data_IF_922012002382
#
_entry.id   IF_922012002382
#
_cell.length_a   1.000
_cell.length_b   1.000
_cell.length_c   1.000
_cell.angle_alpha   90.00
_cell.angle_beta   90.00
_cell.angle_gamma   90.00
#
_symmetry.space_group_name_H-M   'P 1'
#
loop_
_entity.id
_entity.type
_entity.pdbx_description
1 polymer ?
#
# COMPACT_ATOMS: atom_id res chain seq x y z
N UNK A 1 0.30 -1.35 10.08
CA UNK A 1 1.08 -2.57 9.21
C UNK A 1 1.64 -3.68 10.04
N UNK A 2 1.97 -4.67 10.07
CA UNK A 2 2.39 -5.34 10.80
C UNK A 2 2.67 -7.01 10.81
N UNK A 3 3.90 -7.66 11.28
CA UNK A 3 4.59 -8.47 11.09
C UNK A 3 4.58 -9.82 11.49
N UNK A 4 4.51 -11.04 11.83
CA UNK A 4 4.27 -12.01 12.35
C UNK A 4 4.12 -13.47 11.40
N UNK A 5 4.67 -14.27 12.04
CA UNK A 5 5.12 -15.65 11.03
C UNK A 5 5.04 -15.35 9.92
N UNK A 6 5.93 -14.50 9.59
CA UNK A 6 6.27 -14.57 8.11
C UNK A 6 5.06 -13.90 7.06
N UNK A 7 4.59 -13.34 7.63
CA UNK A 7 3.23 -12.90 7.10
C UNK A 7 3.23 -11.29 7.12
N UNK A 8 2.52 -10.43 6.08
CA UNK A 8 2.33 -8.58 6.47
C UNK A 8 1.45 -8.81 6.37
N UNK A 9 0.69 -7.98 7.56
CA UNK A 9 -0.44 -7.76 7.27
C UNK A 9 -0.70 -5.92 7.44
N UNK A 10 -1.13 -5.51 6.22
CA UNK A 10 -1.22 -4.16 6.33
C UNK A 10 -3.20 -3.74 6.44
N UNK A 11 -3.44 -2.49 7.64
CA UNK A 11 -4.78 -2.31 7.54
C UNK A 11 -4.53 -0.89 7.85
N UNK A 12 -5.52 -0.18 6.72
CA UNK A 12 -5.43 1.16 7.01
C UNK A 12 -6.32 1.92 5.66
N UNK A 13 -6.21 3.41 5.97
CA UNK A 13 -6.75 4.26 4.73
C UNK A 13 -5.85 4.78 4.09
N UNK A 14 -5.94 4.96 2.77
CA UNK A 14 -4.78 5.62 1.57
C UNK A 14 -6.22 6.64 1.31
N UNK A 15 -5.72 8.24 1.15
CA UNK A 15 -5.91 9.04 1.15
C UNK A 15 -5.45 9.84 0.06
N UNK A 16 -6.01 10.09 -1.30
CA UNK A 16 -4.95 10.86 -2.32
C UNK A 16 -5.82 11.45 -2.98
N UNK A 17 -6.00 13.33 -2.91
CA UNK A 17 -6.19 14.22 -3.73
C UNK A 17 -6.17 14.04 -5.29
N UNK A 18 -7.62 13.65 -5.69
CA UNK A 18 -8.11 13.95 -6.70
C UNK A 18 -9.58 14.02 -7.23
N UNK A 19 -9.55 14.31 -8.63
CA UNK A 19 -10.79 14.59 -8.99
C UNK A 19 -11.84 13.51 -9.33
N UNK A 20 -13.00 13.24 -8.92
CA UNK A 20 -13.92 12.32 -8.83
C UNK A 20 -14.07 11.33 -10.28
N UNK A 21 -14.26 10.20 -10.53
CA UNK A 21 -14.09 9.35 -11.86
C UNK A 21 -13.06 8.53 -12.05
N UNK A 22 -11.88 9.01 -11.37
CA UNK A 22 -10.56 7.86 -11.76
C UNK A 22 -10.51 7.06 -10.83
N UNK A 23 -9.95 6.10 -11.69
CA UNK A 23 -9.36 5.07 -10.61
C UNK A 23 -8.22 5.03 -10.22
N UNK A 24 -8.19 4.20 -9.30
CA UNK A 24 -6.92 4.15 -8.34
C UNK A 24 -7.20 2.50 -8.02
N UNK A 25 -5.66 2.17 -8.13
CA UNK A 25 -4.95 1.21 -7.88
C UNK A 25 -3.91 1.11 -6.71
N UNK A 26 -3.50 0.16 -5.88
CA UNK A 26 -3.22 0.28 -4.69
C UNK A 26 -2.25 -0.63 -4.68
N UNK A 27 -1.34 -1.16 -4.32
CA UNK A 27 -0.22 -1.77 -4.14
C UNK A 27 0.87 -2.35 -3.19
N UNK A 28 1.02 -2.97 -2.64
CA UNK A 28 2.28 -2.86 -1.69
C UNK A 28 3.41 -3.59 -2.10
N UNK A 29 5.05 -3.04 -1.92
CA UNK A 29 6.11 -2.95 -2.19
C UNK A 29 6.82 -3.42 -1.55
N UNK A 30 8.06 -4.11 -1.61
CA UNK A 30 8.55 -4.81 -0.62
C UNK A 30 9.89 -4.84 -1.52
N UNK A 31 11.23 -4.34 -1.14
CA UNK A 31 12.20 -3.87 -1.39
C UNK A 31 13.21 -4.72 -0.78
N UNK A 32 14.32 -5.07 -2.18
CA UNK A 32 15.24 -6.40 -1.49
C UNK A 32 16.57 -5.52 -1.00
N UNK A 33 16.78 -5.53 0.43
CA UNK A 33 17.77 -3.91 0.78
C UNK A 33 19.25 -3.99 0.04
N UNK A 34 19.31 -5.99 -0.29
CA UNK A 34 20.88 -6.06 -1.34
C UNK A 34 20.59 -5.27 -2.63
N UNK A 35 19.53 -5.92 -3.32
CA UNK A 35 19.98 -5.89 -5.09
C UNK A 35 19.10 -4.36 -5.35
N UNK A 36 18.06 -3.93 -4.12
CA UNK A 36 17.18 -2.76 -5.01
C UNK A 36 15.97 -3.23 -5.70
N UNK A 37 16.25 -4.13 -6.16
CA UNK A 37 14.86 -4.78 -7.20
C UNK A 37 13.46 -4.87 -5.78
N UNK A 38 12.54 -5.45 -6.28
CA UNK A 38 10.94 -5.32 -5.53
C UNK A 38 10.11 -6.29 -5.80
N UNK A 39 9.36 -6.37 -5.26
CA UNK A 39 7.87 -7.51 -5.97
C UNK A 39 6.33 -5.84 -5.50
N UNK A 40 5.75 -6.49 -6.29
CA UNK A 40 4.65 -5.95 -5.87
C UNK A 40 3.61 -7.03 -5.98
N UNK A 41 2.67 -6.56 -4.46
CA UNK A 41 1.42 -7.56 -4.39
C UNK A 41 0.27 -6.30 -4.39
N UNK A 42 -1.07 -7.10 -4.71
CA UNK A 42 -2.34 -6.48 -5.13
C UNK A 42 -2.68 -6.44 -3.33
N UNK A 43 -3.48 -5.31 -3.27
CA UNK A 43 -4.31 -5.22 -1.96
C UNK A 43 -6.24 -4.83 -2.30
N UNK A 44 -6.34 -5.50 -1.13
CA UNK A 44 -8.02 -5.05 -1.34
C UNK A 44 -8.48 -3.99 -1.13
N UNK A 45 -8.98 -3.12 -1.61
CA UNK A 45 -9.01 -1.54 -1.70
C UNK A 45 -10.27 -1.53 -1.74
N UNK A 46 -11.44 -0.93 -0.54
CA UNK A 46 -12.67 -0.44 -0.92
C UNK A 46 -12.61 0.97 -0.91
N UNK A 47 -13.45 1.67 -1.53
CA UNK A 47 -13.53 2.94 -2.23
C UNK A 47 -14.96 3.65 -1.37
N UNK A 48 -14.75 3.90 -0.12
CA UNK A 48 -15.91 5.05 0.08
C UNK A 48 -16.34 5.84 -0.76
N UNK A 49 -17.26 6.06 -1.32
CA UNK A 49 -17.82 7.12 -2.20
C UNK A 49 -19.01 8.22 -1.24
N UNK A 50 -18.60 7.45 0.34
CA UNK A 50 -19.99 8.38 0.34
C UNK A 50 -19.09 9.70 1.36
N UNK A 51 -18.06 9.10 1.76
CA UNK A 51 -16.99 9.96 2.58
C UNK A 51 -16.09 10.76 1.23
N UNK A 52 -16.43 11.79 1.12
CA UNK A 52 -15.90 13.10 -0.03
C UNK A 52 -15.43 13.91 0.89
N UNK A 53 -14.00 14.05 1.14
CA UNK A 53 -13.22 15.65 1.56
C UNK A 53 -13.20 16.62 0.64
N UNK A 54 -14.01 17.75 0.71
CA UNK A 54 -14.25 18.47 -0.57
C UNK A 54 -14.47 17.92 -1.71
N UNK A 55 -13.75 18.86 -2.91
CA UNK A 55 -13.79 18.20 -4.46
C UNK A 55 -12.72 17.45 -4.39
N UNK A 56 -11.73 17.33 -3.61
CA UNK A 56 -10.59 16.58 -3.59
C UNK A 56 -10.42 15.63 -2.54
N UNK A 57 -10.95 14.07 -3.49
CA UNK A 57 -10.43 13.01 -2.48
C UNK A 57 -11.39 11.95 -2.21
N UNK A 58 -11.18 10.65 -2.54
CA UNK A 58 -11.93 9.47 -1.69
C UNK A 58 -11.14 8.62 -0.30
N UNK A 59 -12.18 8.01 -0.06
CA UNK A 59 -10.92 7.32 1.29
C UNK A 59 -10.96 6.37 0.66
N UNK A 60 -10.32 5.20 0.68
CA UNK A 60 -9.96 4.02 0.24
C UNK A 60 -9.53 3.35 1.71
N UNK A 61 -10.28 2.39 2.09
CA UNK A 61 -10.05 1.48 2.96
C UNK A 61 -9.45 0.54 2.27
N UNK A 62 -8.20 0.34 3.10
CA UNK A 62 -7.18 -0.91 2.58
C UNK A 62 -6.87 -2.05 3.27
N UNK A 63 -6.93 -3.09 2.77
CA UNK A 63 -6.13 -4.60 3.63
C UNK A 63 -5.24 -5.06 2.45
N UNK A 64 -4.40 -5.51 3.34
CA UNK A 64 -3.04 -6.76 2.39
C UNK A 64 -2.69 -7.66 3.30
N UNK A 65 -2.93 -8.68 2.93
CA UNK A 65 -2.40 -10.08 4.33
C UNK A 65 -1.02 -10.60 2.93
N UNK A 66 0.04 -10.51 3.46
CA UNK A 66 1.10 -11.15 2.48
C UNK A 66 2.03 -12.09 2.91
N UNK A 67 2.23 -12.97 2.21
CA UNK A 67 3.50 -13.76 2.51
C UNK A 67 4.66 -13.51 2.04
N UNK A 68 5.51 -13.17 3.28
CA UNK A 68 6.78 -12.36 2.62
C UNK A 68 7.27 -13.07 1.65
N UNK A 69 8.40 -12.49 0.91
CA UNK A 69 9.16 -13.15 -0.05
C UNK A 69 10.11 -13.65 0.46
N UNK A 70 11.21 -14.08 -0.03
CA UNK A 70 12.15 -15.17 1.10
C UNK A 70 13.46 -13.70 1.14
N UNK A 71 13.72 -12.83 0.26
CA UNK A 71 14.58 -11.94 0.72
C UNK A 71 14.34 -10.99 1.55
N UNK A 72 12.41 -11.00 2.52
CA UNK A 72 12.82 -9.79 3.27
C UNK A 72 13.52 -10.42 4.49
N UNK A 73 14.04 -9.17 4.87
CA UNK A 73 14.71 -9.03 6.07
C UNK A 73 14.36 -7.35 7.10
N UNK A 74 14.64 -7.24 8.25
CA UNK A 74 13.87 -5.81 8.93
C UNK A 74 14.53 -4.62 8.19
N UNK A 75 15.89 -4.68 7.38
CA UNK A 75 15.78 -3.64 6.19
C UNK A 75 15.34 -3.47 4.91
N UNK A 76 15.02 -4.11 4.76
CA UNK A 76 13.84 -3.89 3.20
C UNK A 76 12.67 -3.38 3.30
N UNK A 77 12.55 -2.41 2.29
CA UNK A 77 11.87 -1.06 2.35
C UNK A 77 10.37 -1.31 2.33
N UNK A 78 9.21 -1.07 2.89
CA UNK A 78 7.99 -1.50 2.94
C UNK A 78 7.00 -0.40 2.17
N UNK A 79 6.62 -0.57 0.92
CA UNK A 79 5.94 0.99 0.44
C UNK A 79 4.20 0.64 0.42
N UNK A 80 3.44 1.76 0.72
CA UNK A 80 1.89 1.33 0.27
C UNK A 80 2.79 2.05 -1.69
N UNK A 81 1.82 1.89 -2.95
CA UNK A 81 1.77 2.17 -3.51
C UNK A 81 0.91 2.31 -4.37
N UNK A 82 0.45 3.74 -4.42
CA UNK A 82 -0.58 4.36 -5.47
C UNK A 82 -0.79 4.60 -6.77
N UNK A 83 -1.31 3.86 -7.75
CA UNK A 83 -1.55 4.69 -8.90
C UNK A 83 -2.52 5.32 -9.45
N UNK A 84 -2.49 6.04 -9.85
CA UNK A 84 -3.78 6.80 -9.98
C UNK A 84 -3.89 7.81 -11.38
N UNK A 85 -4.58 7.53 -12.33
CA UNK A 85 -4.13 7.87 -14.05
C UNK A 85 -3.34 7.64 -14.55
N UNK A 86 -2.04 6.62 -14.49
CA UNK A 86 -0.44 6.56 -14.76
C UNK A 86 0.32 7.19 -14.39
N UNK A 87 -0.26 7.47 -12.93
CA UNK A 87 0.85 8.04 -11.93
C UNK A 87 1.25 7.58 -10.85
N UNK A 88 2.05 7.14 -10.35
CA UNK A 88 2.41 6.36 -9.30
C UNK A 88 3.25 7.27 -7.60
N UNK A 89 2.28 6.91 -6.69
CA UNK A 89 2.74 7.85 -5.66
C UNK A 89 3.57 6.86 -4.59
N UNK A 90 4.01 7.52 -3.50
CA UNK A 90 4.69 5.82 -3.01
C UNK A 90 4.27 6.59 -1.56
N UNK A 91 4.14 5.76 -0.64
CA UNK A 91 3.93 6.35 0.92
C UNK A 91 4.92 5.03 1.56
N UNK A 92 5.94 5.58 2.16
CA UNK A 92 6.79 4.41 3.36
C UNK A 92 6.01 3.65 4.41
N UNK A 93 5.78 2.81 4.66
CA UNK A 93 5.20 1.90 5.43
C UNK A 93 6.85 1.49 6.81
N UNK A 94 5.93 1.78 7.87
CA UNK A 94 6.98 0.97 9.07
C UNK A 94 6.50 0.07 9.65
N UNK A 95 6.92 -1.30 9.58
CA UNK A 95 5.88 -2.72 9.76
C UNK A 95 6.24 -2.84 11.65
N UNK A 96 5.46 -3.50 12.49
CA UNK A 96 5.68 -3.44 13.96
C UNK A 96 5.64 -5.18 13.95
N UNK A 97 7.00 -5.51 14.53
CA UNK A 97 6.62 -7.16 14.69
C UNK A 97 6.24 -7.28 15.78
N UNK A 98 5.84 -8.67 15.88
CA UNK A 98 5.62 -9.46 17.41
C UNK A 98 6.53 -10.61 17.76
#
# INVERSE_FOLDING_TARGET
CHVSDNRLTVLGTAYLAYKSGFSQNTYIQILDSRTGEYELYDTLAVCDETKNYGDEGYFSKLFADIELPDFYNRNSGVNLVIEQDGNFYYKSLNPKYS
#
